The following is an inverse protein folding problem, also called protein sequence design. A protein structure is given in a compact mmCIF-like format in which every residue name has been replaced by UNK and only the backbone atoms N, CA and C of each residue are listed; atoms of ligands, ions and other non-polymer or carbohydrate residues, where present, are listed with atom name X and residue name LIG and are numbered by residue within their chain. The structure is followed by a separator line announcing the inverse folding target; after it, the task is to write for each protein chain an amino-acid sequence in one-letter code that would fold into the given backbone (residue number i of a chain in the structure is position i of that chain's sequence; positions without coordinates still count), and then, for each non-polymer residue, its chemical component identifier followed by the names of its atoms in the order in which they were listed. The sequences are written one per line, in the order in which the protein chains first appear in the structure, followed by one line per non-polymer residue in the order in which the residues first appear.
data_IF_242368733123
#
_entry.id   IF_242368733123
#
_cell.length_a   1.000
_cell.length_b   1.000
_cell.length_c   1.000
_cell.angle_alpha   90.00
_cell.angle_beta   90.00
_cell.angle_gamma   90.00
#
_symmetry.space_group_name_H-M   'P 1'
#
loop_
_entity.id
_entity.type
_entity.pdbx_description
1 polymer ?
#
# COMPACT_ATOMS: atom_id res chain seq x y z
N UNK A 1 2.65 13.48 -11.65
CA UNK A 1 1.60 12.18 -12.57
C UNK A 1 0.92 11.65 -10.97
N UNK A 2 -0.46 11.52 -10.31
CA UNK A 2 -0.54 11.29 -9.31
C UNK A 2 -0.51 9.33 -9.40
N UNK A 3 -0.16 8.94 -8.68
CA UNK A 3 0.40 7.42 -8.50
C UNK A 3 -0.49 7.00 -6.98
N UNK A 4 -1.88 5.69 -7.20
CA UNK A 4 -1.93 5.10 -6.30
C UNK A 4 -1.00 4.03 -5.63
N UNK A 5 -1.38 4.11 -4.57
CA UNK A 5 0.14 3.18 -3.52
C UNK A 5 0.62 4.00 -2.91
N UNK A 6 1.34 5.41 -2.75
CA UNK A 6 2.29 5.95 -2.95
C UNK A 6 1.60 6.94 -1.78
N UNK A 7 2.79 7.70 -1.27
CA UNK A 7 3.06 9.04 -0.19
C UNK A 7 3.44 10.03 -0.65
N UNK A 8 3.12 11.27 -1.30
CA UNK A 8 3.04 11.92 -2.02
C UNK A 8 2.79 13.39 -1.93
N UNK A 9 3.71 14.43 -2.13
CA UNK A 9 3.45 16.02 -1.59
C UNK A 9 2.50 16.66 -2.50
N UNK A 10 1.02 16.97 -2.15
CA UNK A 10 0.30 17.72 -2.94
C UNK A 10 -0.31 19.31 -2.77
N UNK A 11 -0.34 19.42 -3.71
CA UNK A 11 -0.61 21.03 -3.04
C UNK A 11 -2.19 21.59 -3.24
N UNK A 12 -3.05 22.12 -2.01
CA UNK A 12 -4.18 22.18 -2.04
C UNK A 12 -4.37 23.55 -3.28
N UNK A 13 -5.50 22.73 -4.09
CA UNK A 13 -6.03 24.13 -5.24
C UNK A 13 -7.66 24.79 -5.02
N UNK A 14 -7.83 23.80 -4.23
CA UNK A 14 -9.57 24.22 -4.39
C UNK A 14 -9.76 23.42 -2.55
N UNK A 15 -11.52 24.49 -2.31
CA UNK A 15 -12.14 23.86 -1.45
C UNK A 15 -13.36 23.75 -1.44
N UNK A 16 -13.66 22.46 -1.76
CA UNK A 16 -15.26 22.14 -1.98
C UNK A 16 -16.33 21.86 -0.46
N UNK A 17 -17.44 21.01 -0.81
CA UNK A 17 -17.72 21.02 0.85
C UNK A 17 -18.15 19.11 0.75
N UNK A 18 -17.55 18.49 0.15
CA UNK A 18 -16.50 17.30 -0.04
C UNK A 18 -15.51 16.94 1.06
N UNK A 19 -14.60 17.56 0.52
CA UNK A 19 -13.22 18.01 0.93
C UNK A 19 -12.30 19.26 0.07
N UNK A 20 -10.87 18.83 0.33
CA UNK A 20 -9.86 19.69 -0.63
C UNK A 20 -9.55 18.72 -1.86
N UNK A 21 -9.48 19.66 -2.77
CA UNK A 21 -9.04 19.37 -4.01
C UNK A 21 -7.63 19.37 -3.94
N UNK A 22 -6.74 18.22 -4.15
CA UNK A 22 -5.35 18.60 -4.39
C UNK A 22 -4.63 18.54 -5.89
N UNK A 23 -3.47 18.75 -6.24
CA UNK A 23 -2.94 19.07 -7.36
C UNK A 23 -1.37 18.79 -7.30
N UNK A 24 -1.24 17.46 -8.45
CA UNK A 24 0.02 17.38 -8.34
C UNK A 24 0.85 18.41 -9.43
N UNK A 25 2.17 18.23 -9.50
CA UNK A 25 3.18 19.42 -10.42
C UNK A 25 2.44 19.37 -11.70
N UNK A 26 1.42 18.14 -12.09
CA UNK A 26 1.22 18.03 -13.62
C UNK A 26 -0.33 18.78 -13.38
N UNK A 27 -1.05 19.40 -12.50
CA UNK A 27 -2.33 19.68 -12.57
C UNK A 27 -3.37 19.21 -12.75
N UNK A 28 -2.76 17.43 -12.28
CA UNK A 28 -3.88 16.30 -11.97
C UNK A 28 -4.53 16.54 -10.37
N UNK A 29 -5.89 16.51 -10.85
CA UNK A 29 -6.52 16.59 -9.09
C UNK A 29 -6.80 15.28 -8.30
N UNK A 30 -6.56 14.98 -7.31
CA UNK A 30 -7.47 14.15 -6.32
C UNK A 30 -8.14 15.34 -4.84
N UNK A 31 -9.14 13.71 -4.59
CA UNK A 31 -10.05 14.56 -3.22
C UNK A 31 -9.37 14.35 -2.29
N UNK A 32 -9.06 14.98 -1.33
CA UNK A 32 -9.06 14.81 0.27
C UNK A 32 -10.63 14.95 0.86
N UNK A 33 -10.90 13.57 1.61
CA UNK A 33 -12.46 14.08 1.65
C UNK A 33 -12.51 15.12 3.30
N UNK A 34 -13.35 15.45 3.33
CA UNK A 34 -13.28 16.15 5.00
C UNK A 34 -13.12 15.82 6.35
N UNK A 35 -13.30 14.50 6.38
CA UNK A 35 -13.00 13.69 7.32
C UNK A 35 -10.83 14.21 8.04
N UNK A 36 -10.71 13.91 7.32
CA UNK A 36 -8.76 14.85 6.69
C UNK A 36 -8.49 15.82 6.57
N UNK A 37 -9.60 16.93 6.63
CA UNK A 37 -9.47 17.87 6.65
C UNK A 37 -9.12 18.97 7.59
N UNK A 38 -8.22 19.70 7.94
CA UNK A 38 -7.74 20.79 9.37
C UNK A 38 -8.46 21.84 8.96
N UNK A 39 -9.43 22.68 9.61
CA UNK A 39 -9.72 24.30 9.08
C UNK A 39 -8.46 24.94 9.45
N UNK A 40 -7.25 24.97 9.73
CA UNK A 40 -6.18 25.34 9.07
C UNK A 40 -5.49 25.39 7.56
N UNK A 41 -6.33 24.66 7.06
CA UNK A 41 -5.80 24.22 5.41
C UNK A 41 -6.61 24.88 4.67
N UNK A 42 -5.39 25.63 3.66
CA UNK A 42 -5.54 27.19 2.78
C UNK A 42 -4.95 26.63 1.63
N UNK A 43 -6.38 26.89 0.46
CA UNK A 43 -5.17 26.55 -0.91
C UNK A 43 -3.63 27.38 -1.25
N UNK A 44 -3.48 26.26 -1.28
CA UNK A 44 -1.35 27.08 -1.94
C UNK A 44 -1.21 26.14 -1.00
N UNK A 45 -1.04 25.59 0.71
CA UNK A 45 -0.53 24.57 1.38
C UNK A 45 -0.15 23.59 0.44
N UNK A 46 0.70 23.17 0.96
CA UNK A 46 1.35 21.56 1.00
C UNK A 46 1.04 20.26 1.72
N UNK A 47 0.49 19.82 1.32
CA UNK A 47 0.23 18.20 2.34
C UNK A 47 0.24 17.15 1.96
N UNK A 48 1.17 16.59 2.53
CA UNK A 48 1.55 14.95 2.16
C UNK A 48 0.69 14.30 2.54
N UNK A 49 -0.11 13.22 1.76
CA UNK A 49 -0.74 12.02 1.58
C UNK A 49 -0.76 11.08 0.98
N UNK A 50 -1.50 9.61 1.40
CA UNK A 50 -1.55 8.55 0.47
C UNK A 50 -2.24 8.54 -0.53
N UNK A 51 -2.11 8.36 -1.89
CA UNK A 51 -3.55 7.86 -3.26
C UNK A 51 -3.52 6.86 -3.08
N UNK A 52 -5.15 6.44 -3.34
CA UNK A 52 -5.47 4.80 -3.48
C UNK A 52 -6.70 4.69 -4.09
N UNK A 53 -7.56 4.05 -4.69
CA UNK A 53 -8.12 3.30 -4.69
C UNK A 53 -9.31 3.74 -3.67
N UNK A 54 -10.50 4.05 -3.75
CA UNK A 54 -11.66 3.77 -2.56
C UNK A 54 -12.63 2.63 -3.12
N UNK A 55 -13.48 2.38 -2.25
CA UNK A 55 -14.32 1.02 -2.10
C UNK A 55 -15.23 1.61 -3.74
N UNK A 56 -15.45 2.32 -4.28
CA UNK A 56 -16.10 3.03 -5.37
C UNK A 56 -15.14 3.23 -6.15
N UNK A 57 -13.85 2.42 -6.71
CA UNK A 57 -13.22 2.84 -7.45
C UNK A 57 -12.67 4.10 -8.09
N UNK A 58 -12.70 4.96 -6.94
CA UNK A 58 -12.13 6.42 -7.29
C UNK A 58 -10.96 6.96 -6.65
N UNK A 59 -9.79 7.62 -7.45
CA UNK A 59 -8.83 8.06 -7.05
C UNK A 59 -8.62 9.01 -5.49
N UNK A 60 -8.32 8.47 -4.45
CA UNK A 60 -8.40 9.51 -3.61
C UNK A 60 -7.39 9.68 -2.43
N UNK A 61 -7.13 10.96 -1.88
CA UNK A 61 -6.14 10.97 -0.73
C UNK A 61 -6.58 10.71 0.51
N UNK A 62 -5.94 10.55 1.18
CA UNK A 62 -5.84 9.94 2.89
C UNK A 62 -4.57 10.78 3.40
N UNK A 63 -4.78 11.28 4.56
CA UNK A 63 -3.88 11.61 5.44
C UNK A 63 -3.34 10.46 6.60
N UNK A 64 -3.99 8.97 6.50
CA UNK A 64 -3.79 7.94 7.38
C UNK A 64 -2.56 7.32 6.54
N UNK A 65 -1.95 6.68 7.44
CA UNK A 65 -0.67 6.18 6.98
C UNK A 65 -1.35 4.33 6.87
N UNK A 66 -1.08 3.92 5.57
CA UNK A 66 -1.48 2.55 5.20
C UNK A 66 -0.15 2.06 5.94
N UNK A 67 -1.08 0.55 5.90
CA UNK A 67 0.25 -0.42 6.76
C UNK A 67 1.47 -1.10 5.63
N UNK A 68 0.89 -0.53 4.34
CA UNK A 68 1.65 -1.15 2.97
C UNK A 68 1.59 -0.38 1.87
N UNK A 69 2.59 0.40 1.67
CA UNK A 69 2.21 0.88 0.05
C UNK A 69 3.14 0.41 -0.88
N UNK A 70 2.85 0.64 -1.74
CA UNK A 70 3.70 0.13 -3.33
C UNK A 70 4.95 -0.71 -3.02
N UNK A 71 5.30 -1.62 -2.95
CA UNK A 71 6.89 -2.27 -3.01
C UNK A 71 7.51 -2.83 -2.10
N UNK A 72 6.47 -2.88 -0.89
CA UNK A 72 6.50 -3.31 0.17
C UNK A 72 5.80 -4.62 0.47
N UNK A 73 6.72 -5.35 1.72
CA UNK A 73 6.14 -6.57 2.09
C UNK A 73 5.74 -6.70 3.41
N UNK A 74 4.58 -7.34 4.07
CA UNK A 74 4.66 -7.38 5.81
C UNK A 74 3.38 -8.31 5.26
N UNK A 75 3.19 -8.48 7.41
CA UNK A 75 2.15 -9.19 7.25
C UNK A 75 0.79 -8.62 7.57
N UNK A 76 -0.49 -9.02 7.19
CA UNK A 76 -1.56 -8.03 7.20
C UNK A 76 -2.32 -9.12 8.06
N UNK A 77 -3.46 -8.76 8.63
CA UNK A 77 -4.74 -9.16 8.75
C UNK A 77 -5.81 -9.63 8.04
N UNK A 78 -6.58 -10.89 8.02
CA UNK A 78 -7.23 -11.16 6.34
C UNK A 78 -8.64 -11.18 7.75
N UNK A 79 -9.36 -9.88 7.46
CA UNK A 79 -10.65 -9.20 7.71
C UNK A 79 -12.15 -10.03 7.32
N UNK A 80 -11.95 -10.62 5.88
CA UNK A 80 -12.59 -11.30 4.87
C UNK A 80 -12.68 -11.71 3.98
N UNK A 81 -13.46 -12.53 3.24
CA UNK A 81 -13.05 -13.44 2.03
C UNK A 81 -14.85 -13.74 1.09
N UNK A 82 -14.36 -13.60 0.08
CA UNK A 82 -15.69 -13.50 -0.37
C UNK A 82 -14.79 -15.03 -1.76
N UNK A 83 -15.60 -14.97 -2.74
CA UNK A 83 -15.47 -16.13 -4.00
C UNK A 83 -14.37 -15.13 -4.54
N UNK A 84 -13.84 -14.25 -4.88
CA UNK A 84 -13.19 -13.39 -5.65
C UNK A 84 -11.35 -13.52 -5.19
N UNK A 85 -12.16 -13.29 -3.99
CA UNK A 85 -10.69 -13.48 -3.00
C UNK A 85 -10.57 -13.08 -1.56
N UNK A 86 -9.28 -12.70 -0.73
CA UNK A 86 -9.23 -11.90 0.92
C UNK A 86 -9.59 -10.51 0.77
N UNK A 87 -9.99 -10.13 1.74
CA UNK A 87 -9.84 -8.92 2.19
C UNK A 87 -8.64 -8.52 3.74
N UNK A 88 -7.81 -7.93 3.13
CA UNK A 88 -6.48 -7.79 4.29
C UNK A 88 -6.87 -6.32 5.18
N UNK A 89 -6.58 -6.23 5.96
CA UNK A 89 -6.77 -4.86 7.17
C UNK A 89 -5.29 -4.01 6.82
N UNK A 90 -5.94 -2.86 5.66
CA UNK A 90 -4.78 -1.97 5.20
C UNK A 90 -4.69 -1.32 6.27
N UNK A 91 -5.09 -0.86 7.21
CA UNK A 91 -5.20 0.47 7.47
C UNK A 91 -5.41 1.45 7.33
N UNK A 92 -6.34 1.90 6.53
CA UNK A 92 -7.30 2.61 5.90
C UNK A 92 -8.55 2.47 6.33
N UNK A 93 -9.27 3.57 6.73
CA UNK A 93 -10.80 4.14 7.10
C UNK A 93 -11.50 3.47 5.79
N UNK A 94 -12.76 2.68 6.00
CA UNK A 94 -13.53 2.27 4.54
C UNK A 94 -12.83 1.64 3.92
N UNK A 95 -11.72 0.88 3.43
CA UNK A 95 -10.84 0.08 2.55
C UNK A 95 -10.00 -0.88 3.07
N UNK A 96 -10.44 -1.76 2.40
CA UNK A 96 -9.43 -2.97 2.80
C UNK A 96 -8.39 -3.67 1.41
N UNK A 97 -7.34 -3.99 1.59
CA UNK A 97 -6.44 -4.67 0.75
C UNK A 97 -6.79 -5.61 0.32
N UNK A 98 -7.39 -5.76 -1.35
CA UNK A 98 -7.79 -6.67 -2.00
C UNK A 98 -6.59 -7.84 -2.21
N UNK A 99 -6.34 -9.20 -1.57
CA UNK A 99 -5.72 -10.12 -2.15
C UNK A 99 -6.45 -11.18 -2.84
N UNK A 100 -6.41 -11.16 -4.18
CA UNK A 100 -6.98 -12.03 -5.20
C UNK A 100 -6.60 -13.74 -5.22
N UNK A 101 -7.75 -14.54 -5.69
CA UNK A 101 -7.91 -16.07 -4.91
C UNK A 101 -6.23 -16.45 -5.82
N UNK A 102 -6.10 -16.00 -7.52
CA UNK A 102 -5.14 -16.22 -7.78
C UNK A 102 -3.42 -15.62 -7.77
N UNK A 103 -3.45 -14.71 -6.29
CA UNK A 103 -2.45 -14.24 -5.53
C UNK A 103 -2.09 -15.02 -4.68
N UNK A 104 -3.05 -16.16 -4.33
CA UNK A 104 -2.84 -16.69 -2.45
C UNK A 104 -1.86 -18.09 -2.96
N UNK A 105 -0.80 -18.14 -1.69
CA UNK A 105 -0.33 -19.42 -2.01
C UNK A 105 -1.02 -20.12 -0.63
N UNK A 106 -2.25 -21.38 -1.25
CA UNK A 106 -2.61 -21.85 0.05
C UNK A 106 -4.13 -21.08 0.18
N UNK A 107 -4.83 -21.94 1.10
CA UNK A 107 -6.07 -20.60 1.43
C UNK A 107 -5.77 -19.75 2.35
N UNK A 108 -6.10 -18.79 2.95
CA UNK A 108 -6.25 -18.18 3.55
C UNK A 108 -7.46 -18.06 4.54
N UNK A 109 -7.17 -17.92 5.69
CA UNK A 109 -8.14 -17.80 7.15
C UNK A 109 -8.44 -16.73 7.74
N UNK A 110 -9.83 -16.30 7.24
CA UNK A 110 -10.61 -15.00 8.49
C UNK A 110 -9.74 -14.90 9.55
N UNK A 111 -9.20 -13.82 10.12
CA UNK A 111 -8.45 -13.91 11.48
C UNK A 111 -6.95 -14.13 11.62
N UNK A 112 -6.42 -14.56 10.40
CA UNK A 112 -4.85 -14.94 10.78
C UNK A 112 -4.45 -13.60 10.20
N UNK A 113 -3.03 -13.38 10.02
CA UNK A 113 -1.89 -13.02 9.57
C UNK A 113 -1.58 -13.93 8.48
N UNK A 114 -1.54 -12.99 7.37
CA UNK A 114 -0.64 -13.38 5.96
C UNK A 114 0.35 -12.34 5.44
N UNK A 115 1.35 -12.98 4.92
CA UNK A 115 2.66 -12.40 4.51
C UNK A 115 2.12 -12.30 3.13
N UNK A 116 2.18 -10.87 3.09
CA UNK A 116 2.04 -10.39 1.54
C UNK A 116 2.97 -9.32 1.02
N UNK A 117 2.87 -9.05 -0.32
CA UNK A 117 3.59 -7.76 -1.02
C UNK A 117 2.45 -7.04 -1.46
N UNK A 118 2.90 -5.85 -1.58
CA UNK A 118 1.37 -4.86 -2.58
C UNK A 118 2.70 -4.26 -3.87
N UNK A 119 1.61 -4.95 -4.71
CA UNK A 119 1.84 -4.32 -6.55
C UNK A 119 0.41 -3.29 -6.81
N UNK A 120 1.12 -2.45 -7.63
CA UNK A 120 0.09 -1.82 -8.56
C UNK A 120 -0.21 -2.32 -9.61
N UNK A 121 -1.65 -3.05 -9.69
CA UNK A 121 -1.84 -3.19 -11.16
C UNK A 121 -1.44 -2.54 -12.34
N UNK A 122 -0.83 -2.80 -13.36
CA UNK A 122 -0.38 -2.19 -14.86
C UNK A 122 -1.49 -1.99 -15.71
N UNK A 123 -2.74 -2.62 -15.60
CA UNK A 123 -3.54 -2.42 -15.91
C UNK A 123 -5.32 -1.39 -15.92
N UNK A 124 -5.45 -2.13 -14.76
CA UNK A 124 -6.55 -1.06 -13.69
C UNK A 124 -5.79 -0.11 -12.63
N UNK A 125 -4.67 -0.11 -12.35
CA UNK A 125 -3.54 1.36 -11.79
C UNK A 125 -4.48 0.62 -10.06
N UNK A 126 -4.61 -0.35 -9.58
CA UNK A 126 -5.07 -0.26 -8.70
C UNK A 126 -4.03 -1.05 -7.74
N UNK A 127 -4.13 -0.64 -6.41
CA UNK A 127 -3.32 -1.37 -5.29
C UNK A 127 -3.99 -3.18 -5.03
N UNK A 128 -3.21 -3.71 -5.46
CA UNK A 128 -3.61 -5.63 -5.04
C UNK A 128 -2.43 -6.31 -4.39
N UNK A 129 -2.89 -7.22 -3.40
CA UNK A 129 -2.04 -7.73 -2.16
C UNK A 129 -1.46 -9.14 -3.06
N UNK A 130 -0.20 -9.65 -3.00
CA UNK A 130 0.31 -11.05 -3.43
C UNK A 130 0.63 -11.71 -2.72
N UNK A 131 0.87 -13.06 -2.21
CA UNK A 131 1.54 -13.70 -1.10
C UNK A 131 2.80 -14.42 -2.01
N UNK A 132 2.57 -14.37 -3.63
CA UNK A 132 3.65 -14.93 -4.77
C UNK A 132 4.82 -13.83 -4.60
N UNK A 133 5.67 -13.86 -3.94
CA UNK A 133 7.03 -12.72 -3.63
C UNK A 133 7.87 -13.20 -5.40
N UNK A 134 8.09 -14.41 -5.94
CA UNK A 134 9.03 -14.56 -6.97
C UNK A 134 9.56 -13.62 -7.96
N UNK A 135 8.48 -12.64 -8.44
CA UNK A 135 8.59 -11.74 -9.06
C UNK A 135 8.95 -10.24 -8.48
N UNK A 136 8.74 -10.21 -7.38
CA UNK A 136 8.79 -8.83 -6.65
C UNK A 136 10.64 -9.34 -5.40
N UNK A 137 10.58 -10.06 -5.10
CA UNK A 137 11.31 -10.13 -3.96
C UNK A 137 12.34 -11.15 -4.52
N UNK A 138 13.89 -11.42 -4.71
CA UNK A 138 14.50 -12.00 -5.78
C UNK A 138 15.96 -11.63 -4.94
N UNK A 139 16.66 -12.21 -5.57
CA UNK A 139 18.22 -12.71 -5.16
C UNK A 139 18.89 -12.77 -7.08
N UNK A 140 18.37 -12.01 -7.82
CA UNK A 140 18.96 -11.99 -9.16
C UNK A 140 19.63 -11.12 -9.47
N UNK A 141 19.45 -9.98 -8.87
CA UNK A 141 20.68 -8.71 -8.70
C UNK A 141 20.39 -8.08 -7.37
N UNK A 142 21.76 -8.46 -6.75
CA UNK A 142 21.82 -7.70 -5.23
C UNK A 142 22.14 -6.27 -5.05
N UNK A 143 21.51 -5.57 -4.64
CA UNK A 143 21.53 -4.48 -4.40
C UNK A 143 22.35 -3.41 -3.06
N UNK A 144 22.33 -4.50 -1.96
CA UNK A 144 22.91 -4.67 -1.03
C UNK A 144 24.34 -4.59 -0.63
N UNK A 145 25.52 -3.85 0.13
CA UNK A 145 26.57 -4.14 0.16
C UNK A 145 27.27 -4.60 1.47
N UNK A 146 28.16 -5.10 1.93
CA UNK A 146 28.22 -5.71 2.85
C UNK A 146 28.75 -4.40 3.73
N UNK A 147 28.25 -5.14 5.47
CA UNK A 147 28.15 -3.73 6.37
C UNK A 147 27.58 -2.68 5.82
N UNK A 148 25.91 -2.88 4.96
CA UNK A 148 25.04 -1.74 4.65
C UNK A 148 24.23 -1.99 5.92
N UNK A 149 23.40 -0.97 6.69
CA UNK A 149 22.68 -0.85 7.43
C UNK A 149 21.36 -1.18 6.20
N UNK A 150 20.00 -2.25 6.81
CA UNK A 150 19.19 -2.70 6.05
C UNK A 150 17.81 -2.89 6.74
N UNK A 151 16.81 -2.54 6.20
CA UNK A 151 15.35 -3.18 6.66
C UNK A 151 15.33 -4.46 6.50
N UNK A 152 15.01 -4.91 7.77
CA UNK A 152 14.45 -6.54 7.80
C UNK A 152 12.96 -6.67 8.04
N UNK A 153 12.64 -7.83 7.44
CA UNK A 153 11.07 -8.59 7.84
C UNK A 153 11.31 -10.15 7.90
N UNK A 154 11.07 -10.37 9.11
CA UNK A 154 11.13 -11.94 9.27
C UNK A 154 10.10 -12.49 9.20
N UNK A 155 10.34 -13.58 8.04
CA UNK A 155 9.54 -13.73 7.46
C UNK A 155 8.94 -15.21 7.87
N UNK A 156 10.04 -15.89 8.18
CA UNK A 156 9.43 -17.33 8.86
C UNK A 156 10.67 -17.51 9.60
N UNK A 157 10.10 -18.51 10.95
CA UNK A 157 11.55 -19.13 11.34
C UNK A 157 11.96 -20.93 10.95
N UNK A 158 13.14 -21.38 11.61
CA UNK A 158 13.67 -22.73 10.89
C UNK A 158 14.44 -22.77 12.24
N UNK A 159 14.67 -24.01 12.39
CA UNK A 159 15.84 -24.44 13.17
C UNK A 159 17.39 -24.01 12.73
N UNK A 160 17.63 -23.43 11.68
CA UNK A 160 18.94 -23.22 11.22
C UNK A 160 18.96 -21.75 11.45
N UNK A 161 17.60 -20.84 11.76
CA UNK A 161 17.43 -19.24 11.77
C UNK A 161 16.42 -19.21 11.29
N UNK A 162 16.08 -17.45 11.09
CA UNK A 162 15.45 -16.83 10.64
C UNK A 162 15.41 -16.88 9.09
N UNK A 163 14.19 -17.10 7.96
CA UNK A 163 14.09 -16.66 7.08
C UNK A 163 14.06 -15.33 6.78
N UNK A 164 14.56 -14.07 5.90
CA UNK A 164 14.26 -12.50 6.25
C UNK A 164 13.71 -11.99 4.62
N UNK A 165 13.23 -10.80 4.72
CA UNK A 165 13.28 -10.02 3.33
C UNK A 165 13.98 -8.45 4.10
N UNK A 166 14.94 -8.19 3.51
CA UNK A 166 15.99 -7.39 2.97
C UNK A 166 15.54 -6.47 2.16
N UNK A 167 15.60 -5.17 2.26
CA UNK A 167 14.80 -3.78 1.99
C UNK A 167 13.51 -4.31 0.97
N UNK A 168 12.90 -4.90 1.38
CA UNK A 168 11.31 -5.37 0.56
C UNK A 168 12.04 -5.92 -0.91
N UNK A 169 13.02 -6.32 -0.63
CA UNK A 169 12.95 -6.87 -2.38
C UNK A 169 14.46 -8.20 -2.36
N UNK A 170 14.68 -8.58 -1.91
CA UNK A 170 16.16 -10.02 -1.30
C UNK A 170 15.62 -10.40 -0.26
N UNK A 171 15.81 -11.93 -0.41
CA UNK A 171 16.01 -12.96 0.54
C UNK A 171 16.82 -12.97 1.61
N UNK A 172 16.95 -13.60 2.63
CA UNK A 172 18.02 -13.73 3.19
C UNK A 172 17.93 -14.85 4.61
#
# INVERSE_FOLDING_TARGET
MLKAGRTQTLTVNRISDYGLYLIDDEQNEVLLPNRYVSLANKVGDTLEVFVYHDSEDRLVATTETPKLREGEAGFLRVVDKNLHGAFLDWGLHGKDLFLPNRNQQGGVLAGRNCLVYLYVDSVTGRCVATMKFKSYVNNDVITVKPREEVSLLVASESPIGYRVIVNNRHWA
#
